data_IF_198437434753
#
_entry.id   IF_198437434753
#
_cell.length_a   1.000
_cell.length_b   1.000
_cell.length_c   1.000
_cell.angle_alpha   90.00
_cell.angle_beta   90.00
_cell.angle_gamma   90.00
#
_symmetry.space_group_name_H-M   'P 1'
#
loop_
_entity.id
_entity.type
_entity.pdbx_description
1 polymer ?
#
# COMPACT_ATOMS: atom_id res chain seq x y z
N UNK A 1 1.58 -60.65 4.93
CA UNK A 1 1.04 -60.61 3.57
C UNK A 1 -0.68 -60.80 4.41
N UNK A 2 -1.33 -59.75 3.57
CA UNK A 2 -2.03 -59.10 2.54
C UNK A 2 -1.66 -57.63 2.58
N UNK A 3 -1.13 -56.72 1.79
CA UNK A 3 -1.24 -55.53 1.67
C UNK A 3 -2.46 -54.78 1.78
N UNK A 4 -2.90 -53.76 1.90
CA UNK A 4 -4.00 -52.73 1.78
C UNK A 4 -3.78 -51.47 1.07
N UNK A 5 -4.46 -51.92 -0.28
CA UNK A 5 -4.17 -51.39 -1.18
C UNK A 5 -5.15 -50.33 -1.24
N UNK A 6 -4.42 -48.91 -1.01
CA UNK A 6 -5.17 -47.28 -1.07
C UNK A 6 -4.78 -47.48 -1.88
N UNK A 7 -6.44 -46.69 -2.08
CA UNK A 7 -7.08 -46.17 -3.27
C UNK A 7 -6.43 -44.47 -3.23
N UNK A 8 -5.62 -44.55 -4.72
CA UNK A 8 -5.32 -43.12 -4.69
C UNK A 8 -6.83 -42.58 -5.56
N UNK A 9 -7.18 -42.05 -4.91
CA UNK A 9 -8.07 -40.97 -5.50
C UNK A 9 -7.38 -39.40 -5.36
N UNK A 10 -6.74 -39.40 -6.71
CA UNK A 10 -6.70 -37.98 -7.58
C UNK A 10 -7.29 -36.94 -6.77
N UNK A 11 -6.47 -36.03 -5.83
CA UNK A 11 -7.45 -34.89 -5.37
C UNK A 11 -6.93 -33.86 -6.28
N UNK A 12 -8.13 -33.35 -6.76
CA UNK A 12 -7.84 -32.05 -7.60
C UNK A 12 -6.93 -31.04 -6.87
N UNK A 13 -6.10 -30.35 -7.31
CA UNK A 13 -4.89 -30.08 -6.71
C UNK A 13 -5.91 -28.73 -6.58
N UNK A 14 -6.30 -27.67 -5.34
CA UNK A 14 -6.47 -26.47 -4.63
C UNK A 14 -5.14 -25.52 -4.88
N UNK A 15 -6.02 -24.84 -5.58
CA UNK A 15 -5.57 -23.31 -5.71
C UNK A 15 -4.81 -22.96 -4.41
N UNK A 16 -4.15 -23.22 -3.57
CA UNK A 16 -3.86 -22.22 -2.28
C UNK A 16 -2.81 -21.58 -2.49
N UNK A 17 -3.01 -20.12 -2.56
CA UNK A 17 -2.04 -19.14 -2.52
C UNK A 17 -1.68 -19.04 -0.70
N UNK A 18 -0.55 -18.83 -1.00
CA UNK A 18 0.60 -18.63 0.65
C UNK A 18 0.69 -17.18 0.41
N UNK A 19 -0.03 -16.33 1.14
CA UNK A 19 0.13 -15.00 1.64
C UNK A 19 1.27 -14.87 2.35
N UNK A 20 1.61 -13.65 2.36
CA UNK A 20 3.10 -12.81 2.59
C UNK A 20 3.30 -13.36 4.34
N UNK A 21 4.51 -12.88 5.00
CA UNK A 21 4.51 -13.23 6.51
C UNK A 21 3.47 -12.16 7.44
N UNK A 22 2.98 -10.98 6.89
CA UNK A 22 2.37 -10.20 7.25
C UNK A 22 1.26 -10.24 6.63
N UNK A 23 0.65 -10.89 6.38
CA UNK A 23 -0.82 -11.08 6.13
C UNK A 23 -0.92 -12.56 6.60
N UNK A 24 -0.97 -12.85 7.72
CA UNK A 24 -1.79 -14.44 8.28
C UNK A 24 -2.98 -14.42 8.25
N UNK A 25 -3.50 -15.38 7.83
CA UNK A 25 -4.90 -15.47 7.29
C UNK A 25 -5.14 -15.34 6.12
N UNK A 26 -4.49 -14.21 5.18
CA UNK A 26 -5.07 -14.21 3.57
C UNK A 26 -5.64 -13.27 3.94
N UNK A 27 -6.37 -12.58 4.95
CA UNK A 27 -7.31 -11.20 5.28
C UNK A 27 -7.27 -10.00 4.19
N UNK A 28 -5.44 -9.30 4.46
CA UNK A 28 -5.13 -8.57 3.74
C UNK A 28 -4.94 -8.32 2.45
N UNK A 29 -5.33 -7.66 1.67
CA UNK A 29 -4.62 -7.48 0.38
C UNK A 29 -3.38 -7.53 -0.11
N UNK A 30 -2.98 -8.74 -0.96
CA UNK A 30 -1.41 -8.42 -1.03
C UNK A 30 -1.41 -8.67 -2.64
N UNK A 31 -0.75 -8.02 -3.27
CA UNK A 31 -0.63 -7.91 -4.89
C UNK A 31 0.63 -8.20 -5.02
N UNK A 32 1.32 -9.35 -5.98
CA UNK A 32 2.70 -9.05 -6.12
C UNK A 32 2.35 -9.02 -7.97
N UNK A 33 3.28 -8.30 -8.41
CA UNK A 33 3.61 -7.30 -9.87
C UNK A 33 4.47 -8.86 -10.63
N UNK A 34 3.62 -9.56 -11.53
CA UNK A 34 4.30 -10.42 -11.91
C UNK A 34 4.40 -9.80 -14.19
N UNK A 35 4.25 -8.73 -14.23
CA UNK A 35 4.90 -7.66 -15.15
C UNK A 35 5.25 -8.10 -15.78
N UNK A 36 7.04 -7.94 -15.67
CA UNK A 36 7.58 -8.24 -16.56
C UNK A 36 8.20 -9.78 -16.84
N UNK A 37 7.69 -10.69 -15.81
CA UNK A 37 7.76 -12.35 -16.48
C UNK A 37 6.88 -12.52 -17.27
N UNK A 38 5.64 -11.92 -17.08
CA UNK A 38 4.71 -11.98 -18.10
C UNK A 38 4.59 -11.78 -19.61
N UNK A 39 5.76 -10.22 -19.52
CA UNK A 39 5.82 -9.72 -21.07
C UNK A 39 7.48 -10.72 -21.11
N UNK A 40 8.42 -11.14 -20.46
CA UNK A 40 8.90 -11.93 -21.33
C UNK A 40 8.45 -13.26 -21.46
N UNK A 41 7.47 -13.89 -21.09
CA UNK A 41 6.77 -15.21 -21.30
C UNK A 41 5.86 -14.66 -23.06
N UNK A 42 5.71 -13.55 -23.26
CA UNK A 42 4.81 -13.22 -24.26
C UNK A 42 5.81 -13.34 -25.02
N UNK A 43 6.85 -12.63 -24.94
CA UNK A 43 8.11 -11.96 -26.27
C UNK A 43 8.83 -13.01 -26.36
N UNK A 44 8.86 -13.83 -25.52
CA UNK A 44 9.84 -15.41 -25.81
C UNK A 44 8.86 -16.93 -26.56
N UNK A 45 7.25 -16.61 -26.40
CA UNK A 45 6.46 -17.46 -27.07
C UNK A 45 5.74 -17.09 -28.42
N UNK A 46 5.29 -15.57 -28.31
CA UNK A 46 4.98 -15.36 -29.26
C UNK A 46 5.91 -15.34 -30.79
N UNK A 47 6.74 -14.98 -30.77
CA UNK A 47 7.85 -15.25 -31.50
C UNK A 47 8.33 -16.88 -32.31
N UNK A 48 8.05 -17.61 -31.73
CA UNK A 48 7.95 -19.58 -32.24
C UNK A 48 6.61 -19.85 -32.69
N UNK A 49 5.78 -18.83 -32.77
CA UNK A 49 4.71 -19.11 -33.68
C UNK A 49 4.35 -18.82 -35.04
N UNK A 50 4.52 -20.06 -35.94
CA UNK A 50 5.18 -20.06 -37.26
C UNK A 50 3.51 -20.92 -37.74
N UNK A 51 2.97 -20.83 -39.02
CA UNK A 51 2.38 -21.40 -39.59
C UNK A 51 2.31 -22.13 -40.62
N UNK A 52 1.48 -22.42 -41.11
CA UNK A 52 2.05 -23.00 -42.76
C UNK A 52 0.19 -23.54 -43.47
N UNK A 53 -0.52 -22.56 -44.21
CA UNK A 53 -1.46 -22.47 -44.65
C UNK A 53 -1.14 -23.34 -46.27
N UNK A 54 -2.09 -24.22 -46.14
CA UNK A 54 -1.96 -25.19 -47.20
C UNK A 54 -3.47 -25.02 -48.22
N UNK A 55 -4.11 -23.64 -47.97
CA UNK A 55 -4.97 -23.54 -48.35
C UNK A 55 -4.36 -22.25 -50.01
N UNK A 56 -5.11 -22.41 -50.61
CA UNK A 56 -4.35 -21.49 -52.19
C UNK A 56 -4.94 -19.27 -51.80
N UNK A 57 -3.37 -18.84 -51.70
CA UNK A 57 -2.14 -19.75 -52.07
C UNK A 57 -1.65 -19.99 -50.48
N UNK A 58 -0.51 -21.31 -51.06
CA UNK A 58 -0.08 -21.87 -49.66
C UNK A 58 1.19 -20.71 -49.45
N UNK A 59 1.30 -20.55 -47.86
CA UNK A 59 1.90 -19.20 -47.45
C UNK A 59 2.08 -20.06 -46.03
N UNK A 60 3.67 -19.71 -45.70
CA UNK A 60 4.33 -19.58 -44.30
C UNK A 60 4.35 -18.39 -43.25
N UNK A 61 3.51 -18.61 -42.84
CA UNK A 61 3.57 -17.35 -41.91
C UNK A 61 4.52 -17.34 -40.77
N UNK A 62 4.76 -16.08 -39.98
CA UNK A 62 5.84 -16.10 -38.72
C UNK A 62 5.77 -15.02 -38.01
N UNK A 63 5.33 -15.01 -36.80
CA UNK A 63 5.89 -13.70 -35.88
C UNK A 63 7.31 -13.63 -35.24
N UNK A 64 7.61 -12.77 -36.50
CA UNK A 64 9.35 -12.51 -36.19
C UNK A 64 10.33 -11.66 -35.08
N UNK A 65 9.33 -10.90 -34.41
CA UNK A 65 9.13 -9.41 -33.35
C UNK A 65 8.36 -9.01 -32.67
N UNK A 66 8.41 -9.26 -31.67
CA UNK A 66 7.91 -8.15 -30.63
C UNK A 66 7.58 -7.06 -30.43
N UNK A 67 7.35 -5.80 -31.39
CA UNK A 67 7.16 -4.26 -31.27
C UNK A 67 7.22 -3.94 -29.83
N UNK A 68 6.01 -4.12 -29.09
CA UNK A 68 5.45 -3.71 -27.96
C UNK A 68 4.93 -4.45 -27.01
N UNK A 69 4.86 -4.67 -25.65
CA UNK A 69 3.70 -5.49 -24.49
C UNK A 69 3.67 -4.54 -23.75
N UNK A 70 2.51 -3.64 -23.73
CA UNK A 70 1.82 -2.36 -22.79
C UNK A 70 0.90 -3.06 -22.04
N UNK A 71 0.40 -3.02 -20.64
CA UNK A 71 0.14 -3.50 -19.89
C UNK A 71 0.39 -3.77 -19.07
N UNK A 72 -0.41 -4.66 -17.97
CA UNK A 72 0.49 -4.90 -16.23
C UNK A 72 0.18 -6.92 -16.08
N UNK A 73 0.42 -7.59 -15.26
CA UNK A 73 0.15 -8.86 -14.64
C UNK A 73 0.24 -8.42 -13.07
N UNK A 74 -0.98 -9.29 -12.87
CA UNK A 74 -0.61 -9.44 -11.19
C UNK A 74 -1.42 -10.80 -10.48
N UNK A 75 -0.53 -10.97 -9.61
CA UNK A 75 -1.52 -11.79 -8.63
C UNK A 75 -1.55 -11.50 -7.11
N UNK A 76 -2.96 -11.64 -6.72
CA UNK A 76 -3.85 -10.67 -5.59
C UNK A 76 -3.98 -12.45 -4.73
N UNK A 77 -3.71 -12.86 -3.64
CA UNK A 77 -4.64 -13.29 -2.79
C UNK A 77 -5.42 -13.14 -1.90
N UNK A 78 -6.74 -13.97 -2.27
CA UNK A 78 -7.74 -13.65 -1.50
C UNK A 78 -8.55 -14.64 -0.40
N UNK A 79 -9.06 -14.48 0.29
CA UNK A 79 -9.20 -16.29 0.72
C UNK A 79 -8.57 -17.44 0.94
N UNK A 80 -7.35 -17.13 0.40
CA UNK A 80 -6.42 -18.54 0.48
C UNK A 80 -6.44 -18.79 -1.37
N UNK A 81 -7.07 -18.22 -1.89
CA UNK A 81 -7.27 -18.31 -3.11
C UNK A 81 -6.46 -17.31 -4.16
N UNK A 82 -5.90 -17.86 -4.92
CA UNK A 82 -4.93 -16.75 -6.24
C UNK A 82 -5.87 -16.95 -7.29
N UNK A 83 -5.94 -14.79 -7.33
CA UNK A 83 -7.04 -14.46 -8.38
C UNK A 83 -5.58 -13.88 -9.50
N UNK A 84 -5.91 -14.15 -10.04
CA UNK A 84 -4.66 -13.95 -11.87
C UNK A 84 -5.40 -12.86 -12.10
N UNK A 85 -4.60 -12.20 -12.28
CA UNK A 85 -5.26 -10.71 -13.44
C UNK A 85 -4.32 -10.03 -14.37
N UNK A 86 -4.59 -10.13 -15.56
CA UNK A 86 -4.04 -9.01 -16.46
C UNK A 86 -4.76 -8.36 -17.85
N UNK A 87 -3.79 -7.37 -17.98
CA UNK A 87 -4.49 -7.23 -19.02
C UNK A 87 -3.29 -6.49 -19.95
N UNK A 88 -3.26 -6.55 -21.70
CA UNK A 88 -2.30 -6.84 -22.17
C UNK A 88 -2.90 -6.52 -23.50
N UNK A 89 -1.43 -4.91 -24.16
CA UNK A 89 -2.45 -4.86 -25.60
C UNK A 89 -0.39 -5.38 -26.26
N UNK A 90 -0.99 -5.88 -27.68
CA UNK A 90 0.18 -6.47 -28.03
C UNK A 90 0.79 -5.68 -29.55
N UNK A 91 1.91 -5.17 -30.06
CA UNK A 91 2.24 -4.88 -31.28
C UNK A 91 3.18 -6.57 -31.92
N UNK A 92 2.84 -7.12 -33.05
CA UNK A 92 3.97 -7.97 -33.20
C UNK A 92 4.00 -7.89 -34.64
N UNK A 93 5.11 -7.82 -35.24
CA UNK A 93 5.36 -7.68 -36.76
C UNK A 93 5.49 -9.50 -37.07
N UNK A 94 5.38 -9.44 -38.41
CA UNK A 94 4.89 -10.70 -39.24
C UNK A 94 5.46 -10.74 -40.26
N UNK A 95 6.19 -11.96 -41.01
CA UNK A 95 6.36 -12.26 -42.33
C UNK A 95 5.70 -13.14 -42.68
N UNK A 96 5.28 -13.51 -44.47
CA UNK A 96 4.54 -14.43 -45.13
C UNK A 96 5.20 -14.47 -46.01
N UNK A 97 5.56 -16.04 -46.41
CA UNK A 97 6.11 -16.33 -47.80
C UNK A 97 5.46 -17.26 -48.38
N UNK A 98 5.35 -16.79 -49.91
CA UNK A 98 4.62 -17.61 -50.61
C UNK A 98 5.12 -19.04 -50.84
N UNK A 99 4.57 -20.42 -50.55
CA UNK A 99 5.40 -21.47 -50.31
C UNK A 99 5.68 -22.34 -51.96
N UNK A 100 5.09 -21.75 -53.19
CA UNK A 100 5.62 -22.22 -54.41
C UNK A 100 6.39 -20.83 -55.42
N UNK A 101 6.13 -19.47 -55.00
CA UNK A 101 7.46 -18.78 -55.06
C UNK A 101 7.79 -18.07 -53.72
N UNK A 102 9.06 -17.99 -53.80
CA UNK A 102 9.87 -17.45 -52.54
C UNK A 102 9.89 -16.03 -52.89
N UNK A 103 10.03 -15.21 -53.64
CA UNK A 103 10.29 -13.97 -53.91
C UNK A 103 8.64 -13.32 -54.06
N UNK A 104 7.63 -13.88 -53.79
CA UNK A 104 6.03 -13.73 -53.06
C UNK A 104 6.40 -13.77 -51.91
N UNK A 105 6.10 -12.22 -50.67
CA UNK A 105 6.34 -12.41 -49.59
C UNK A 105 5.12 -10.85 -49.17
N UNK A 106 4.89 -11.14 -47.56
CA UNK A 106 4.06 -10.21 -47.07
C UNK A 106 4.71 -10.17 -46.18
N UNK A 107 4.53 -8.50 -45.67
CA UNK A 107 5.34 -8.52 -44.26
C UNK A 107 4.17 -7.31 -43.91
N UNK A 108 4.22 -6.96 -42.35
CA UNK A 108 3.33 -6.33 -41.73
C UNK A 108 3.46 -6.52 -40.46
N UNK A 109 2.57 -5.51 -39.76
CA UNK A 109 2.14 -5.72 -37.66
C UNK A 109 0.84 -6.29 -38.00
N UNK A 110 0.53 -7.41 -36.73
CA UNK A 110 -0.63 -7.67 -36.09
C UNK A 110 -0.33 -7.00 -34.87
N UNK A 111 -1.52 -6.14 -34.50
CA UNK A 111 -1.51 -5.57 -33.08
C UNK A 111 -3.27 -6.17 -32.92
N UNK A 112 -2.66 -7.04 -31.56
CA UNK A 112 -3.76 -7.63 -30.55
C UNK A 112 -4.41 -6.37 -29.47
N UNK A 113 -5.18 -5.98 -29.62
CA UNK A 113 -6.11 -5.17 -28.46
C UNK A 113 -6.33 -5.72 -27.44
N UNK A 114 -6.23 -4.78 -26.52
CA UNK A 114 -6.54 -5.53 -24.86
C UNK A 114 -7.38 -6.17 -24.74
N UNK A 115 -6.68 -7.69 -23.94
CA UNK A 115 -7.02 -8.67 -23.64
C UNK A 115 -6.28 -9.26 -22.26
N UNK A 116 -7.34 -10.32 -21.44
CA UNK A 116 -7.59 -10.32 -19.93
C UNK A 116 -7.34 -11.60 -19.45
N UNK A 117 -7.24 -11.91 -18.30
CA UNK A 117 -7.09 -13.99 -18.41
C UNK A 117 -8.91 -14.34 -18.54
N UNK A 118 -9.90 -13.54 -18.92
CA UNK A 118 -11.07 -14.52 -18.89
C UNK A 118 -11.77 -14.26 -20.01
N UNK A 119 -11.06 -14.02 -21.34
CA UNK A 119 -11.22 -13.52 -22.95
C UNK A 119 -10.82 -14.75 -22.93
N UNK A 120 -12.08 -15.36 -23.95
CA UNK A 120 -12.21 -16.51 -24.82
C UNK A 120 -11.76 -16.21 -26.04
N UNK A 121 -11.77 -15.04 -26.46
CA UNK A 121 -11.39 -14.62 -27.70
C UNK A 121 -10.35 -13.27 -27.61
N UNK A 122 -9.76 -13.25 -29.08
CA UNK A 122 -9.03 -11.26 -29.01
C UNK A 122 -8.93 -10.75 -30.28
N UNK A 123 -9.49 -9.07 -30.11
CA UNK A 123 -9.20 -9.00 -31.06
C UNK A 123 -8.03 -8.33 -31.82
N UNK A 124 -8.19 -8.71 -32.88
CA UNK A 124 -6.69 -8.45 -33.94
C UNK A 124 -6.81 -7.86 -34.91
N UNK A 125 -5.98 -6.66 -35.09
CA UNK A 125 -5.78 -5.91 -36.53
C UNK A 125 -4.88 -6.07 -37.22
N UNK A 126 -4.67 -6.05 -38.64
CA UNK A 126 -3.80 -6.64 -38.85
C UNK A 126 -3.51 -5.15 -40.28
N UNK A 127 -2.44 -4.95 -40.30
CA UNK A 127 -1.71 -3.79 -41.31
C UNK A 127 -0.11 -4.18 -41.42
N UNK A 128 -0.55 -4.13 -43.00
CA UNK A 128 0.24 -4.72 -43.85
C UNK A 128 1.53 -3.73 -44.52
N UNK A 129 2.32 -3.46 -44.87
CA UNK A 129 3.17 -2.73 -45.29
C UNK A 129 3.13 -2.11 -47.01
N UNK A 130 2.50 -3.24 -47.43
CA UNK A 130 1.95 -3.27 -48.84
C UNK A 130 0.75 -3.93 -48.96
N UNK A 131 0.31 -3.30 -49.99
CA UNK A 131 -1.10 -3.59 -50.86
C UNK A 131 -1.06 -4.18 -52.37
N UNK A 132 -0.82 -5.32 -51.72
CA UNK A 132 -1.01 -6.70 -53.19
C UNK A 132 -1.71 -7.54 -53.01
N UNK A 133 -2.05 -8.60 -53.96
CA UNK A 133 -3.59 -9.69 -53.74
C UNK A 133 -2.75 -10.64 -52.84
N UNK A 134 -1.15 -11.28 -52.77
CA UNK A 134 -0.86 -12.01 -51.69
C UNK A 134 -0.98 -11.76 -50.23
N UNK A 135 -1.06 -10.29 -49.50
CA UNK A 135 -1.30 -9.74 -48.89
C UNK A 135 -2.63 -10.00 -48.31
N UNK A 136 -3.33 -9.53 -48.85
CA UNK A 136 -5.37 -9.73 -48.65
C UNK A 136 -5.26 -10.89 -48.49
N UNK A 137 -4.63 -12.07 -48.86
CA UNK A 137 -5.12 -13.42 -48.38
C UNK A 137 -4.09 -13.92 -47.56
N UNK A 138 -2.94 -13.14 -46.97
CA UNK A 138 -2.24 -13.63 -45.89
C UNK A 138 -2.92 -13.37 -44.38
N UNK A 139 -3.68 -12.05 -44.84
CA UNK A 139 -4.84 -11.71 -43.55
C UNK A 139 -5.60 -12.61 -43.31
N UNK A 140 -6.61 -12.99 -44.22
CA UNK A 140 -7.33 -14.68 -43.83
C UNK A 140 -6.89 -15.30 -43.44
N UNK A 141 -5.36 -16.10 -43.22
CA UNK A 141 -4.73 -16.62 -42.97
C UNK A 141 -4.22 -16.11 -41.12
N UNK A 142 -3.72 -15.42 -40.87
CA UNK A 142 -3.35 -14.86 -39.61
C UNK A 142 -5.20 -15.00 -39.01
N UNK A 143 -5.75 -14.31 -39.41
CA UNK A 143 -7.08 -14.63 -38.67
C UNK A 143 -7.63 -15.74 -38.49
N UNK A 144 -7.42 -17.16 -39.05
CA UNK A 144 -8.22 -18.22 -38.84
C UNK A 144 -7.10 -18.81 -37.88
N UNK A 145 -5.86 -19.16 -38.40
CA UNK A 145 -4.58 -19.87 -38.31
C UNK A 145 -3.54 -19.25 -37.33
N UNK A 146 -3.26 -18.42 -36.92
CA UNK A 146 -2.26 -17.50 -35.86
C UNK A 146 -3.16 -16.69 -35.04
N UNK A 147 -3.96 -16.02 -35.16
CA UNK A 147 -5.04 -15.80 -34.15
C UNK A 147 -5.34 -16.73 -33.01
N UNK A 148 -6.14 -18.30 -33.32
CA UNK A 148 -5.99 -19.37 -32.03
C UNK A 148 -4.54 -19.58 -31.21
N UNK A 149 -3.41 -19.14 -32.54
CA UNK A 149 -2.15 -19.62 -31.75
C UNK A 149 -1.53 -18.47 -30.70
N UNK A 150 -2.10 -17.18 -30.89
CA UNK A 150 -1.92 -16.38 -29.84
C UNK A 150 -2.71 -16.66 -28.97
N UNK A 151 -3.71 -17.03 -28.85
CA UNK A 151 -4.97 -17.38 -28.18
C UNK A 151 -4.28 -18.11 -27.28
N UNK A 152 -3.69 -19.42 -27.77
CA UNK A 152 -3.30 -20.90 -27.14
C UNK A 152 -2.05 -19.83 -26.06
N UNK A 153 -0.74 -18.87 -26.32
CA UNK A 153 -0.06 -18.20 -26.01
C UNK A 153 -0.76 -18.07 -24.65
N UNK A 154 -1.51 -17.04 -24.81
CA UNK A 154 -2.04 -15.81 -23.83
C UNK A 154 -2.69 -17.05 -23.16
N UNK A 155 -3.64 -17.94 -23.54
CA UNK A 155 -3.88 -19.20 -21.89
C UNK A 155 -3.02 -19.71 -21.27
N UNK A 156 -1.75 -20.12 -21.88
CA UNK A 156 -0.65 -21.27 -21.43
C UNK A 156 -0.40 -19.70 -20.65
N UNK A 157 -0.13 -18.43 -21.00
CA UNK A 157 0.26 -17.53 -19.95
C UNK A 157 0.05 -17.74 -17.95
N UNK A 158 -1.49 -17.46 -18.26
CA UNK A 158 -2.47 -18.12 -17.43
C UNK A 158 -1.42 -19.38 -16.59
N UNK A 159 -1.73 -20.54 -17.04
CA UNK A 159 -1.05 -21.51 -16.46
C UNK A 159 0.36 -21.66 -16.10
N UNK A 160 1.30 -21.13 -16.69
CA UNK A 160 2.50 -20.86 -16.43
C UNK A 160 2.90 -20.08 -14.64
N UNK A 161 2.38 -18.42 -15.04
CA UNK A 161 2.13 -17.81 -13.98
C UNK A 161 1.85 -18.59 -12.83
N UNK A 162 0.81 -19.20 -12.69
CA UNK A 162 0.11 -20.08 -11.87
C UNK A 162 1.20 -21.00 -10.87
N UNK A 163 1.90 -21.55 -11.78
CA UNK A 163 3.02 -22.62 -11.59
C UNK A 163 4.05 -22.28 -10.68
N UNK A 164 4.51 -21.04 -11.79
CA UNK A 164 5.59 -20.01 -10.65
C UNK A 164 5.15 -19.51 -9.26
N UNK A 165 3.97 -19.29 -9.07
CA UNK A 165 3.77 -18.67 -7.50
C UNK A 165 3.65 -20.04 -6.86
N UNK A 166 2.89 -21.36 -7.54
CA UNK A 166 2.93 -22.54 -6.99
C UNK A 166 3.78 -23.39 -6.76
N UNK A 167 5.15 -22.88 -6.44
CA UNK A 167 6.44 -23.29 -6.81
C UNK A 167 6.96 -23.85 -5.56
N UNK A 168 6.82 -25.13 -4.95
CA UNK A 168 7.26 -25.40 -3.50
C UNK A 168 9.19 -24.81 -2.98
N UNK A 169 9.93 -24.43 -3.91
CA UNK A 169 11.26 -23.72 -3.29
C UNK A 169 10.79 -22.34 -3.13
N UNK A 170 9.75 -21.72 -3.69
CA UNK A 170 9.40 -20.57 -2.99
C UNK A 170 8.51 -20.57 -2.17
N UNK A 171 7.50 -21.67 -1.74
CA UNK A 171 6.94 -21.76 -0.15
C UNK A 171 7.93 -22.34 1.02
N UNK A 172 8.95 -22.88 0.32
CA UNK A 172 10.46 -23.29 1.35
C UNK A 172 11.08 -22.39 1.64
N UNK A 173 11.25 -21.42 0.70
CA UNK A 173 12.23 -19.97 1.10
C UNK A 173 11.50 -19.40 2.25
N UNK A 174 10.23 -19.11 1.48
CA UNK A 174 9.26 -18.22 2.58
C UNK A 174 9.40 -18.67 4.16
N UNK A 175 9.33 -20.15 3.99
CA UNK A 175 9.16 -21.18 5.20
C UNK A 175 10.41 -20.83 6.15
N UNK A 176 11.62 -21.01 5.28
CA UNK A 176 13.08 -20.45 5.82
C UNK A 176 13.01 -18.41 6.29
N UNK A 177 12.71 -17.95 5.51
CA UNK A 177 12.24 -16.65 5.92
C UNK A 177 11.83 -16.64 7.22
N UNK A 178 10.37 -17.23 7.26
CA UNK A 178 9.66 -17.33 8.26
C UNK A 178 10.07 -17.39 9.58
N UNK A 179 10.91 -18.75 9.74
CA UNK A 179 11.27 -18.73 10.71
C UNK A 179 13.04 -18.04 11.18
N UNK A 180 13.35 -17.41 10.78
CA UNK A 180 14.62 -16.42 10.84
C UNK A 180 14.01 -15.48 11.01
N UNK A 181 12.90 -14.72 10.69
CA UNK A 181 12.36 -13.40 11.39
C UNK A 181 11.67 -14.09 12.40
N UNK A 182 10.81 -14.97 12.64
CA UNK A 182 10.61 -15.06 14.29
C UNK A 182 11.66 -15.31 15.64
N UNK A 183 12.56 -16.03 14.73
CA UNK A 183 14.26 -15.89 15.48
C UNK A 183 14.62 -14.71 15.97
N UNK A 184 14.18 -14.06 15.16
CA UNK A 184 15.05 -12.26 15.41
C UNK A 184 14.40 -11.48 15.99
N UNK A 185 12.80 -11.87 15.80
CA UNK A 185 12.09 -10.96 16.73
C UNK A 185 11.90 -11.40 18.34
N UNK A 186 11.80 -12.71 18.43
CA UNK A 186 12.37 -13.45 19.53
C UNK A 186 13.46 -12.82 20.20
N UNK A 187 14.81 -12.89 19.36
CA UNK A 187 16.05 -12.37 20.25
C UNK A 187 16.07 -10.94 20.26
N UNK A 188 15.53 -9.90 19.23
CA UNK A 188 14.85 -8.53 19.45
C UNK A 188 13.80 -8.42 21.19
N UNK A 189 12.86 -9.13 21.41
CA UNK A 189 12.16 -9.08 22.41
C UNK A 189 13.15 -9.77 23.64
N UNK A 190 13.77 -10.67 24.02
CA UNK A 190 14.66 -10.66 24.72
C UNK A 190 15.56 -9.92 24.97
N UNK A 191 16.26 -9.56 24.05
CA UNK A 191 17.60 -8.21 24.28
C UNK A 191 16.94 -6.74 24.91
N UNK A 192 15.23 -6.90 23.79
CA UNK A 192 14.80 -5.39 24.49
C UNK A 192 14.39 -5.73 26.19
N UNK A 193 13.96 -6.78 26.78
CA UNK A 193 13.77 -6.77 27.94
C UNK A 193 15.21 -7.25 29.27
N UNK A 194 16.20 -7.33 28.29
CA UNK A 194 17.44 -7.42 29.18
C UNK A 194 17.88 -5.74 29.25
N UNK A 195 17.98 -5.04 27.79
CA UNK A 195 18.30 -3.94 27.69
C UNK A 195 17.59 -3.44 29.22
N UNK A 196 15.96 -3.02 28.81
CA UNK A 196 15.36 -2.46 30.07
C UNK A 196 15.63 -2.77 31.92
N UNK A 197 16.20 -4.19 31.76
CA UNK A 197 16.43 -4.78 33.41
C UNK A 197 17.40 -3.83 33.67
N UNK A 198 18.64 -4.24 32.54
CA UNK A 198 20.07 -3.75 32.73
C UNK A 198 19.53 -2.02 33.12
N UNK A 199 18.66 -1.30 32.31
CA UNK A 199 18.40 -0.12 32.14
C UNK A 199 18.16 0.15 33.72
N UNK A 200 17.18 -0.22 34.40
CA UNK A 200 16.28 -0.31 35.22
C UNK A 200 17.02 -0.67 36.95
N UNK A 201 17.98 -1.45 36.32
CA UNK A 201 19.03 -1.67 37.64
C UNK A 201 20.46 -0.38 37.81
N UNK A 202 20.39 -0.07 36.33
CA UNK A 202 21.91 1.02 36.50
C UNK A 202 20.97 2.33 36.62
N UNK A 203 19.38 2.49 36.51
CA UNK A 203 18.61 3.52 37.18
C UNK A 203 18.48 3.72 38.71
N UNK A 204 18.26 2.13 39.23
CA UNK A 204 18.12 2.36 40.79
C UNK A 204 18.81 2.83 41.28
N UNK A 205 20.77 1.88 40.67
CA UNK A 205 22.20 2.58 41.24
C UNK A 205 22.37 3.50 41.16
N UNK A 206 21.93 5.02 40.29
CA UNK A 206 22.26 5.89 40.33
C UNK A 206 21.26 6.26 40.69
N UNK A 207 20.02 6.07 41.35
CA UNK A 207 18.94 7.02 42.67
C UNK A 207 19.70 6.89 43.91
N UNK A 208 19.96 5.75 43.82
CA UNK A 208 20.74 5.63 45.04
C UNK A 208 22.10 6.17 45.40
N UNK A 209 22.72 6.56 44.56
CA UNK A 209 24.14 7.54 44.21
C UNK A 209 23.77 8.68 44.45
N UNK A 210 22.55 8.98 43.64
CA UNK A 210 22.08 10.38 43.80
C UNK A 210 21.06 10.62 44.62
N UNK A 211 20.49 9.64 45.63
CA UNK A 211 20.40 9.94 47.07
C UNK A 211 21.20 10.18 48.22
N UNK A 212 22.17 9.39 47.80
CA UNK A 212 23.72 9.54 48.77
C UNK A 212 24.23 10.66 48.47
N UNK A 213 24.36 10.89 47.31
CA UNK A 213 24.99 12.30 46.86
C UNK A 213 24.05 13.78 47.39
N UNK A 214 22.28 13.88 46.85
CA UNK A 214 21.97 14.52 47.20
C UNK A 214 21.84 14.86 48.73
N UNK A 215 21.94 13.47 49.63
CA UNK A 215 22.69 14.12 50.87
C UNK A 215 23.79 14.79 51.29
N UNK A 216 24.92 15.15 50.66
CA UNK A 216 25.91 15.07 50.62
C UNK A 216 25.48 16.34 50.12
N UNK A 217 24.82 16.83 48.86
CA UNK A 217 24.63 17.90 48.57
C UNK A 217 23.52 19.07 49.14
N UNK A 218 22.77 18.27 49.67
CA UNK A 218 21.57 19.28 50.49
C UNK A 218 22.52 19.77 51.69
N UNK A 219 23.68 19.04 52.65
CA UNK A 219 24.97 19.30 53.22
C UNK A 219 25.24 20.46 52.47
N UNK A 220 25.88 20.55 51.06
CA UNK A 220 26.57 21.37 50.75
C UNK A 220 25.95 22.57 49.77
N UNK A 221 24.99 22.51 49.57
CA UNK A 221 23.95 23.42 48.76
C UNK A 221 22.73 24.43 49.33
N UNK A 222 23.50 24.80 50.97
CA UNK A 222 23.24 26.73 50.74
C UNK A 222 23.57 27.18 49.64
N UNK A 223 23.59 27.21 48.63
CA UNK A 223 23.64 27.85 47.82
C UNK A 223 23.52 27.93 45.86
N UNK A 224 22.36 27.81 45.77
CA UNK A 224 22.00 28.53 44.48
C UNK A 224 21.98 27.49 42.82
N UNK A 225 20.97 28.11 41.96
CA UNK A 225 20.41 27.26 41.14
C UNK A 225 20.84 27.00 39.65
N UNK A 226 20.25 26.44 38.58
CA UNK A 226 20.47 25.42 37.66
C UNK A 226 20.10 25.83 35.81
N UNK A 227 21.26 25.48 35.24
CA UNK A 227 20.47 25.85 33.80
C UNK A 227 21.29 24.47 32.86
N UNK A 228 20.53 23.73 32.48
CA UNK A 228 19.87 23.33 30.73
C UNK A 228 20.99 23.57 29.61
N UNK A 229 20.22 22.37 28.41
CA UNK A 229 20.56 22.27 27.03
C UNK A 229 20.33 21.33 26.15
N UNK A 230 19.36 21.15 25.57
CA UNK A 230 18.88 20.53 24.41
C UNK A 230 20.16 20.19 23.38
N UNK A 231 19.48 19.57 22.38
CA UNK A 231 18.46 18.54 21.44
C UNK A 231 19.22 18.48 20.26
N UNK A 232 18.70 17.26 19.06
CA UNK A 232 19.87 17.04 17.89
C UNK A 232 18.84 16.49 16.36
N UNK A 233 18.60 17.27 15.17
CA UNK A 233 17.81 16.92 14.05
C UNK A 233 18.72 15.07 13.54
N UNK A 234 18.00 15.35 12.52
CA UNK A 234 18.44 14.43 11.16
C UNK A 234 17.50 14.19 9.63
N UNK A 235 17.70 14.61 8.76
CA UNK A 235 18.33 14.25 7.44
C UNK A 235 18.59 12.75 6.86
N UNK A 236 17.51 12.38 5.59
CA UNK A 236 16.97 11.15 5.01
C UNK A 236 18.46 10.14 4.29
N UNK A 237 18.30 9.40 4.09
CA UNK A 237 19.39 8.23 3.69
C UNK A 237 20.22 8.23 2.50
N UNK A 238 21.17 8.58 2.44
CA UNK A 238 22.55 8.48 1.22
C UNK A 238 22.45 7.68 0.13
N UNK A 239 21.71 6.73 0.04
CA UNK A 239 21.74 5.67 -0.78
C UNK A 239 20.74 5.40 -2.31
N UNK A 240 19.53 6.00 -1.87
CA UNK A 240 18.59 6.39 -2.87
C UNK A 240 18.75 7.35 -3.95
N UNK A 241 19.56 7.10 -4.50
CA UNK A 241 19.97 7.62 -5.88
C UNK A 241 18.81 7.85 -7.11
N UNK A 242 18.12 8.99 -7.06
CA UNK A 242 17.04 9.06 -8.19
C UNK A 242 15.29 8.62 -7.97
N UNK A 243 15.32 8.07 -6.70
CA UNK A 243 14.23 7.56 -6.12
C UNK A 243 13.25 6.80 -7.23
N UNK A 244 13.50 6.31 -7.40
CA UNK A 244 13.43 4.88 -8.49
C UNK A 244 12.58 3.90 -7.52
N UNK A 245 13.54 3.25 -6.12
CA UNK A 245 12.47 2.02 -5.86
C UNK A 245 11.76 2.52 -4.69
N UNK A 246 10.98 1.70 -4.35
CA UNK A 246 9.63 2.55 -3.49
C UNK A 246 10.77 2.50 -1.92
N UNK A 247 11.10 3.31 -1.11
CA UNK A 247 11.41 3.97 0.05
C UNK A 247 10.84 3.98 1.00
N UNK A 248 9.97 3.11 1.29
CA UNK A 248 9.17 3.36 2.68
C UNK A 248 10.11 3.89 3.53
N UNK A 249 9.50 4.80 4.27
CA UNK A 249 9.95 5.56 5.76
C UNK A 249 9.07 5.14 6.41
N UNK A 250 9.32 4.28 7.10
CA UNK A 250 8.40 4.05 8.34
C UNK A 250 8.04 5.49 9.01
N UNK A 251 6.79 6.17 9.11
CA UNK A 251 6.58 7.31 9.79
C UNK A 251 5.82 7.06 10.82
N UNK A 252 4.94 5.78 11.13
CA UNK A 252 4.08 5.48 11.66
C UNK A 252 4.26 5.81 13.47
N UNK A 253 5.47 5.76 13.69
CA UNK A 253 5.16 5.84 15.40
C UNK A 253 5.42 7.71 15.45
N UNK A 254 6.07 8.72 14.51
CA UNK A 254 6.34 9.68 14.25
C UNK A 254 4.62 10.26 14.09
N UNK A 255 4.15 9.76 13.59
CA UNK A 255 2.68 9.86 13.02
C UNK A 255 1.54 9.73 13.96
N UNK A 256 1.61 8.52 14.56
CA UNK A 256 0.70 8.77 15.97
C UNK A 256 1.14 9.26 17.01
N UNK A 257 2.45 9.74 17.47
CA UNK A 257 2.64 10.62 18.36
C UNK A 257 2.13 12.44 17.99
N UNK A 258 2.36 12.77 17.17
CA UNK A 258 2.39 13.68 16.15
C UNK A 258 0.94 14.11 16.04
N UNK A 259 -0.11 13.59 15.53
CA UNK A 259 -1.53 13.50 15.76
C UNK A 259 -1.86 13.51 16.97
N UNK A 260 -1.53 12.65 17.74
CA UNK A 260 -1.93 13.02 19.28
C UNK A 260 -1.13 13.88 19.65
N UNK A 261 -0.63 14.44 19.33
CA UNK A 261 0.16 16.05 20.24
C UNK A 261 -0.72 17.33 19.61
N UNK A 262 -1.16 16.76 18.36
CA UNK A 262 -1.91 18.00 17.81
C UNK A 262 -3.44 18.30 18.13
N UNK A 263 -3.85 16.76 18.50
CA UNK A 263 -5.31 16.91 18.66
C UNK A 263 -5.50 17.10 20.30
N UNK A 264 -4.49 16.42 21.08
CA UNK A 264 -4.35 16.77 22.37
C UNK A 264 -4.06 18.01 23.03
N UNK A 265 -3.22 19.11 21.73
CA UNK A 265 -2.76 20.43 22.80
C UNK A 265 -3.84 21.64 22.15
N UNK A 266 -4.93 20.54 21.02
CA UNK A 266 -5.67 21.46 20.40
C UNK A 266 -7.00 22.20 21.28
N UNK A 267 -6.78 23.70 21.31
CA UNK A 267 -7.33 24.91 22.07
C UNK A 267 -8.75 25.76 21.10
N UNK A 268 -9.53 26.27 20.67
CA UNK A 268 -10.20 26.60 20.22
C UNK A 268 -10.83 28.08 21.16
N UNK A 269 -10.42 29.16 21.21
CA UNK A 269 -10.31 30.46 21.44
C UNK A 269 -11.60 31.37 20.58
N UNK A 270 -13.11 31.76 21.46
CA UNK A 270 -13.78 32.51 20.82
C UNK A 270 -14.25 33.75 21.54
N UNK A 271 -15.09 34.71 21.34
CA UNK A 271 -14.97 36.36 22.37
C UNK A 271 -16.24 35.43 23.32
N UNK A 272 -15.75 35.45 24.80
CA UNK A 272 -16.36 35.01 25.85
C UNK A 272 -16.53 33.22 26.05
N UNK A 273 -15.04 32.70 25.71
CA UNK A 273 -14.60 31.41 26.11
C UNK A 273 -14.02 30.58 25.38
N UNK A 274 -13.58 29.62 26.01
CA UNK A 274 -12.88 28.13 24.70
C UNK A 274 -13.18 26.82 25.16
N UNK A 275 -12.51 26.38 24.23
CA UNK A 275 -13.01 25.32 24.01
C UNK A 275 -11.56 24.41 23.82
N UNK A 276 -11.61 23.25 24.85
CA UNK A 276 -10.09 22.85 24.76
C UNK A 276 -10.48 21.19 25.20
N UNK A 277 -9.31 20.48 24.45
CA UNK A 277 -9.48 18.67 24.52
C UNK A 277 -9.25 18.64 26.32
N UNK A 278 -9.29 18.14 26.30
CA UNK A 278 -9.11 17.23 28.27
C UNK A 278 -8.48 16.01 28.21
N UNK A 279 -8.89 15.17 26.94
CA UNK A 279 -8.08 13.75 26.84
C UNK A 279 -8.29 13.46 25.87
N UNK A 280 -7.87 12.42 25.06
CA UNK A 280 -7.67 11.79 23.50
C UNK A 280 -8.00 10.44 24.31
N UNK A 281 -9.07 9.31 24.14
CA UNK A 281 -9.73 8.25 24.42
C UNK A 281 -9.12 7.56 23.98
N UNK A 282 -9.20 7.56 22.69
CA UNK A 282 -9.28 6.56 21.43
C UNK A 282 -8.49 7.58 20.35
N UNK A 283 -7.28 6.65 19.54
CA UNK A 283 -6.45 7.28 18.95
C UNK A 283 -6.20 5.84 17.96
N UNK A 284 -6.55 5.83 16.64
CA UNK A 284 -6.20 4.40 16.10
C UNK A 284 -6.14 4.68 14.62
N UNK A 285 -4.61 4.35 13.73
CA UNK A 285 -4.96 4.73 12.45
C UNK A 285 -3.43 4.32 12.42
N UNK A 286 -3.06 5.04 11.18
CA UNK A 286 -1.65 4.87 10.31
C UNK A 286 -1.60 5.77 9.62
N UNK A 287 -0.33 5.86 9.49
CA UNK A 287 0.70 6.65 8.28
C UNK A 287 1.79 6.29 7.34
N UNK A 288 1.77 6.43 6.51
CA UNK A 288 2.86 6.45 5.45
C UNK A 288 3.35 7.61 4.82
N UNK A 289 4.70 7.26 4.32
CA UNK A 289 5.58 8.09 3.03
C UNK A 289 5.86 7.43 2.21
N UNK A 290 5.46 7.25 0.68
CA UNK A 290 6.41 6.95 -0.14
C UNK A 290 6.55 7.64 -1.08
N UNK A 291 7.78 7.19 -1.94
CA UNK A 291 8.20 8.16 -3.15
C UNK A 291 8.01 7.09 -4.42
N UNK A 292 7.18 7.51 -5.56
CA UNK A 292 7.25 6.90 -6.67
C UNK A 292 7.17 8.12 -7.94
N UNK A 293 8.21 7.54 -8.66
CA UNK A 293 8.09 8.34 -9.83
C UNK A 293 8.62 9.95 -9.82
N UNK A 294 9.53 10.07 -8.77
CA UNK A 294 9.33 11.15 -7.85
C UNK A 294 8.36 12.34 -7.43
N UNK A 295 7.61 11.33 -7.42
CA UNK A 295 6.32 12.18 -6.63
C UNK A 295 6.13 11.56 -5.19
N UNK A 296 6.10 12.18 -4.01
CA UNK A 296 5.82 11.97 -2.79
C UNK A 296 4.17 11.39 -2.45
N UNK A 297 3.94 10.69 -2.00
CA UNK A 297 2.51 9.47 -1.52
C UNK A 297 2.22 9.86 -0.59
N UNK A 298 1.66 10.56 0.48
CA UNK A 298 1.26 10.11 1.75
C UNK A 298 -0.05 9.61 1.88
N UNK A 299 0.00 8.77 2.82
CA UNK A 299 -1.58 7.99 3.54
C UNK A 299 -1.44 8.21 4.92
N UNK A 300 -2.40 8.19 4.93
CA UNK A 300 -2.89 8.29 6.76
C UNK A 300 -4.84 8.04 6.68
N UNK A 301 -4.64 6.95 7.58
CA UNK A 301 -6.12 7.04 8.05
C UNK A 301 -6.38 6.88 9.60
N UNK A 302 -7.17 7.69 10.19
CA UNK A 302 -6.87 7.75 11.68
C UNK A 302 -8.46 8.17 11.94
N UNK A 303 -8.75 7.09 13.10
CA UNK A 303 -10.01 7.42 13.86
C UNK A 303 -9.63 7.88 15.75
N UNK A 304 -10.33 8.97 15.77
CA UNK A 304 -10.33 9.36 17.09
C UNK A 304 -11.51 9.70 17.85
N UNK A 305 -11.21 9.13 19.42
CA UNK A 305 -12.41 10.16 19.89
C UNK A 305 -11.90 10.88 21.70
N UNK A 306 -12.42 12.17 21.53
CA UNK A 306 -11.87 13.03 22.21
C UNK A 306 -12.73 13.95 23.08
N UNK A 307 -11.82 13.44 24.73
CA UNK A 307 -12.80 14.56 25.63
C UNK A 307 -12.68 16.52 25.53
N UNK A 308 -14.22 17.02 25.59
CA UNK A 308 -13.85 18.32 25.54
C UNK A 308 -14.04 19.26 26.73
N UNK A 309 -13.88 19.89 27.15
CA UNK A 309 -14.25 21.21 28.11
C UNK A 309 -14.33 22.59 27.65
N UNK A 310 -15.93 23.10 27.75
CA UNK A 310 -16.17 24.49 27.02
C UNK A 310 -16.14 25.49 28.63
N UNK A 311 -15.15 26.38 28.76
CA UNK A 311 -15.32 27.41 30.05
C UNK A 311 -15.25 28.29 29.14
N UNK A 312 -16.63 28.80 29.77
CA UNK A 312 -16.92 30.69 29.48
C UNK A 312 -16.99 31.78 30.40
N UNK A 313 -16.44 32.51 30.25
CA UNK A 313 -16.41 34.06 31.39
C UNK A 313 -17.05 35.00 30.96
N UNK A 314 -17.56 35.92 31.89
CA UNK A 314 -18.35 37.13 31.28
C UNK A 314 -17.14 38.37 31.26
N UNK A 315 -17.29 39.12 31.07
CA UNK A 315 -16.32 40.56 30.83
C UNK A 315 -15.52 41.10 32.31
N UNK A 316 -16.32 40.73 33.30
CA UNK A 316 -15.58 40.91 34.70
C UNK A 316 -15.03 39.77 35.16
N UNK A 317 -14.95 38.44 34.52
CA UNK A 317 -14.40 37.20 34.72
C UNK A 317 -14.94 36.26 35.24
N UNK A 318 -16.36 36.27 35.94
CA UNK A 318 -16.86 35.28 36.24
C UNK A 318 -17.68 34.40 35.42
N UNK A 319 -17.57 32.87 35.90
CA UNK A 319 -17.93 31.80 34.95
C UNK A 319 -19.29 31.19 34.50
N UNK A 320 -19.38 31.74 33.21
CA UNK A 320 -20.50 31.93 32.63
C UNK A 320 -21.27 30.86 32.19
N UNK A 321 -20.45 29.64 31.81
CA UNK A 321 -20.75 28.32 31.45
C UNK A 321 -19.33 27.25 31.09
N UNK A 322 -19.73 26.14 32.00
CA UNK A 322 -19.24 24.97 32.25
C UNK A 322 -19.66 23.80 30.93
N UNK A 323 -19.35 23.13 29.86
CA UNK A 323 -19.66 22.44 29.36
C UNK A 323 -18.84 21.16 28.73
N UNK A 324 -18.83 19.66 29.04
CA UNK A 324 -18.49 18.96 28.91
C UNK A 324 -18.97 18.25 27.87
N UNK A 325 -17.87 17.76 26.79
CA UNK A 325 -18.76 16.68 25.79
C UNK A 325 -17.31 16.14 24.93
N UNK A 326 -17.60 15.24 23.78
CA UNK A 326 -17.02 14.37 23.47
C UNK A 326 -17.09 14.74 22.20
N UNK A 327 -15.81 14.85 21.08
CA UNK A 327 -15.92 14.25 19.46
C UNK A 327 -15.45 13.42 19.39
N UNK A 328 -15.77 12.76 17.94
CA UNK A 328 -16.07 11.71 17.03
C UNK A 328 -15.50 11.93 16.02
N UNK A 329 -13.97 11.80 16.09
CA UNK A 329 -13.71 11.75 14.28
C UNK A 329 -13.35 10.09 13.84
N UNK A 330 -14.52 9.61 12.96
CA UNK A 330 -14.64 7.96 12.64
C UNK A 330 -13.60 7.99 11.73
N UNK A 331 -13.48 9.15 11.04
CA UNK A 331 -12.44 9.02 9.88
C UNK A 331 -11.76 10.26 9.42
N UNK A 332 -10.43 9.69 9.40
CA UNK A 332 -9.29 10.77 9.34
C UNK A 332 -8.59 10.51 7.88
N UNK A 333 -8.70 10.41 6.70
CA UNK A 333 -8.40 9.52 6.04
C UNK A 333 -7.79 10.94 4.63
N UNK A 334 -6.44 10.41 3.71
CA UNK A 334 -5.79 11.38 2.51
C UNK A 334 -7.21 10.98 1.74
N UNK A 335 -8.48 9.95 1.71
CA UNK A 335 -9.21 9.29 0.70
C UNK A 335 -10.25 10.00 1.22
N UNK A 336 -10.81 10.88 2.02
CA UNK A 336 -12.31 11.44 2.18
C UNK A 336 -12.30 13.12 1.76
N UNK A 337 -10.77 13.69 1.49
CA UNK A 337 -11.17 15.08 0.40
C UNK A 337 -9.91 15.40 0.39
N UNK A 338 -9.08 16.12 -0.27
CA UNK A 338 -7.36 16.83 -0.39
C UNK A 338 -7.50 18.00 0.24
N UNK A 339 -8.37 18.74 1.09
CA UNK A 339 -8.34 19.49 1.76
C UNK A 339 -8.73 19.51 3.61
N UNK A 340 -9.28 18.32 3.59
CA UNK A 340 -9.53 18.15 5.16
C UNK A 340 -10.87 18.61 5.66
N UNK A 341 -11.86 19.62 4.78
CA UNK A 341 -12.75 20.15 4.81
C UNK A 341 -14.09 19.14 5.23
N UNK A 342 -13.88 17.91 4.67
CA UNK A 342 -15.41 17.28 4.54
C UNK A 342 -14.95 15.91 5.58
N UNK A 343 -13.83 15.45 6.27
CA UNK A 343 -13.67 14.88 7.83
C UNK A 343 -15.32 14.99 8.33
N UNK A 344 -15.88 13.58 8.85
CA UNK A 344 -16.81 13.75 9.94
C UNK A 344 -16.60 14.18 11.31
N UNK A 345 -17.02 15.37 11.93
CA UNK A 345 -16.68 15.10 13.90
C UNK A 345 -18.14 14.92 13.88
N UNK A 346 -18.23 14.01 14.51
CA UNK A 346 -19.44 14.13 15.35
C UNK A 346 -19.60 14.64 17.07
N UNK A 347 -20.53 14.55 17.58
CA UNK A 347 -20.20 15.98 18.64
C UNK A 347 -21.46 15.43 19.65
N UNK A 348 -21.39 15.25 20.74
CA UNK A 348 -22.15 14.98 21.69
C UNK A 348 -21.96 15.87 23.33
N UNK A 349 -22.96 16.88 23.74
CA UNK A 349 -22.58 16.86 25.01
C UNK A 349 -23.35 16.48 26.40
N UNK A 350 -22.06 15.83 27.05
CA UNK A 350 -22.38 15.29 28.29
C UNK A 350 -22.47 16.04 29.82
N UNK A 351 -22.23 17.34 29.97
CA UNK A 351 -22.37 17.57 31.02
C UNK A 351 -22.66 19.06 30.51
N UNK A 352 -23.91 20.06 30.81
CA UNK A 352 -24.28 20.72 30.86
C UNK A 352 -24.90 21.50 32.08
N UNK A 353 -23.79 22.47 32.90
CA UNK A 353 -24.58 22.64 34.31
C UNK A 353 -24.48 24.44 33.92
N UNK A 354 -26.02 24.68 33.81
CA UNK A 354 -27.19 25.55 33.42
C UNK A 354 -27.40 25.57 32.79
N UNK A 355 -27.40 24.50 31.43
CA UNK A 355 -28.52 24.45 30.15
C UNK A 355 -27.80 25.68 28.89
N UNK A 356 -26.88 25.94 29.11
CA UNK A 356 -25.95 27.04 27.89
C UNK A 356 -25.75 25.78 26.46
N UNK A 357 -26.05 24.64 26.20
CA UNK A 357 -25.70 24.20 25.25
C UNK A 357 -26.36 25.03 24.12
N UNK A 358 -27.84 25.52 23.86
CA UNK A 358 -28.08 26.20 23.04
C UNK A 358 -27.59 27.14 22.55
N UNK A 359 -26.71 28.19 23.58
CA UNK A 359 -25.99 29.23 23.30
C UNK A 359 -24.80 28.68 22.61
N UNK A 360 -24.26 27.98 23.02
CA UNK A 360 -22.62 27.56 22.27
C UNK A 360 -22.76 26.62 21.82
N UNK A 361 -23.86 26.48 21.04
CA UNK A 361 -24.21 24.77 20.22
C UNK A 361 -23.02 25.00 18.59
N UNK A 362 -23.69 26.86 18.27
CA UNK A 362 -22.46 26.68 16.96
C UNK A 362 -20.95 27.00 17.51
N UNK A 363 -20.60 27.48 18.29
CA UNK A 363 -19.03 26.95 18.65
C UNK A 363 -18.93 25.20 19.04
N UNK A 364 -19.98 24.69 19.83
CA UNK A 364 -19.42 23.21 19.86
C UNK A 364 -19.39 22.80 18.59
N UNK A 365 -20.24 22.57 17.36
CA UNK A 365 -20.91 22.15 16.32
C UNK A 365 -20.14 22.26 15.21
N UNK A 366 -19.83 23.48 14.94
CA UNK A 366 -19.32 24.28 13.74
C UNK A 366 -17.95 24.56 13.58
N UNK A 367 -17.81 26.13 14.85
CA UNK A 367 -16.62 26.45 14.62
C UNK A 367 -14.98 25.68 15.59
N UNK A 368 -15.84 24.93 16.29
CA UNK A 368 -14.16 24.52 16.82
C UNK A 368 -13.88 22.81 16.33
N UNK A 369 -15.10 22.00 15.55
CA UNK A 369 -14.46 21.01 14.49
C UNK A 369 -13.75 21.73 13.73
N UNK A 370 -14.59 22.92 12.64
CA UNK A 370 -13.59 23.77 11.71
C UNK A 370 -12.14 23.59 11.86
N UNK A 371 -11.75 24.35 13.28
CA UNK A 371 -10.34 24.90 13.62
C UNK A 371 -9.92 23.32 14.05
N UNK A 372 -10.43 22.39 14.39
CA UNK A 372 -9.87 21.30 14.56
C UNK A 372 -9.28 20.57 13.73
N UNK A 373 -10.11 20.66 12.19
CA UNK A 373 -9.95 19.94 11.13
C UNK A 373 -8.65 20.48 10.34
N UNK A 374 -8.58 21.90 10.19
CA UNK A 374 -7.41 23.06 10.04
C UNK A 374 -6.61 23.06 11.02
N UNK A 375 -6.16 22.45 11.83
CA UNK A 375 -5.53 22.35 12.77
C UNK A 375 -4.71 20.58 12.65
N UNK A 376 -5.59 20.30 12.49
CA UNK A 376 -4.81 18.67 11.96
C UNK A 376 -3.91 18.61 10.37
N UNK A 377 -4.63 19.48 9.29
CA UNK A 377 -4.02 19.84 8.03
C UNK A 377 -2.84 20.56 8.24
N UNK A 378 -2.97 21.37 8.90
CA UNK A 378 -1.79 22.78 9.20
C UNK A 378 -0.69 21.95 9.76
N UNK A 379 -0.53 21.00 11.30
CA UNK A 379 0.38 20.64 11.61
C UNK A 379 0.74 19.38 11.78
N UNK A 380 -0.09 18.07 11.45
CA UNK A 380 -0.35 16.78 11.02
C UNK A 380 0.26 16.69 9.74
N UNK A 381 -0.76 17.37 8.49
CA UNK A 381 -0.51 16.46 7.47
C UNK A 381 0.56 17.43 7.15
N UNK A 382 0.80 18.58 6.84
CA UNK A 382 1.56 19.20 6.01
C UNK A 382 2.80 19.07 6.31
N UNK A 383 3.04 18.61 8.10
CA UNK A 383 4.62 17.87 8.19
C UNK A 383 4.54 16.72 7.73
N UNK A 384 3.89 16.22 7.71
CA UNK A 384 3.54 14.77 7.23
C UNK A 384 3.88 14.57 5.67
N UNK A 385 3.83 15.39 5.09
CA UNK A 385 4.46 15.86 3.21
C UNK A 385 5.86 16.08 3.23
N UNK A 386 6.40 16.83 4.71
CA UNK A 386 7.59 17.32 4.64
C UNK A 386 8.55 15.76 5.08
N UNK A 387 8.12 15.42 5.69
CA UNK A 387 8.82 13.88 6.04
C UNK A 387 9.32 12.77 4.91
#
# INVERSE_FOLDING_TARGET
MVETTAQIQASAQQDVGVGSIWNKNSWHWEERNYSELAKKYLEQNLIKIEVVSTENPPAKIRLYEVKSIEGSASITIRKQKQIFLFDYKLDIYFDAVHLTDPETKAMGRVTVDEFNQDDDDIDMDIVAEKKEEFVYQVKNSLSKLVKPEILRVVNELKAELKKIDASEEKIRKDQIEREQALKNYQQAEQDKGDVKQQLFEEQKKKEAEMKEQARILIEQQKSEQPQKVQKVEGQGSVWNTGSYFWEEKSVGKWADERIKEVIGGFAYNFSGGVIKITSVEKIKGEASVSIRKGKKIVSYDYNAVLKWELSAKDGEGNEVANLKGQYELPEVSNDIADDGEDWEVRTSVKEDKGQNKARFDKQIRQEAPKELRKAIMDQFVSLLQQK
#
